data_IF_768612968261
#
_entry.id   IF_768612968261
#
_cell.length_a   1.000
_cell.length_b   1.000
_cell.length_c   1.000
_cell.angle_alpha   90.00
_cell.angle_beta   90.00
_cell.angle_gamma   90.00
#
_symmetry.space_group_name_H-M   'P 1'
#
loop_
_entity.id
_entity.type
_entity.pdbx_description
1 polymer ?
#
# COMPACT_ATOMS: atom_id res chain seq x y z
N UNK A 1 3.84 19.82 20.21
CA UNK A 1 4.47 19.02 19.33
C UNK A 1 3.71 17.95 19.86
N UNK A 2 3.26 16.74 18.73
CA UNK A 2 2.63 15.42 19.43
C UNK A 2 3.66 14.52 19.41
N UNK A 3 4.02 14.11 20.63
CA UNK A 3 4.68 12.91 21.16
C UNK A 3 4.41 11.69 20.44
N UNK A 4 5.10 11.32 19.37
CA UNK A 4 5.08 9.93 18.37
C UNK A 4 5.07 8.87 19.70
N UNK A 5 4.15 8.25 19.17
CA UNK A 5 3.94 6.79 20.01
C UNK A 5 4.82 6.03 19.69
N UNK A 6 5.86 5.36 20.78
CA UNK A 6 6.39 4.21 20.06
C UNK A 6 5.81 3.02 20.56
N UNK A 7 5.33 2.06 19.14
CA UNK A 7 4.96 0.80 19.65
C UNK A 7 5.95 -0.13 19.93
N UNK A 8 5.75 -1.01 20.96
CA UNK A 8 6.73 -2.12 21.17
C UNK A 8 6.03 -3.28 21.19
N UNK A 9 6.60 -4.39 20.46
CA UNK A 9 5.69 -5.47 20.06
C UNK A 9 5.42 -6.11 21.46
N UNK A 10 4.35 -7.14 21.58
CA UNK A 10 3.67 -7.63 23.01
C UNK A 10 3.65 -6.35 23.45
N UNK A 11 3.48 -5.25 24.07
CA UNK A 11 4.20 -4.33 25.32
C UNK A 11 2.78 -2.78 24.90
N UNK A 12 2.36 -3.20 23.75
CA UNK A 12 1.29 -2.06 23.41
C UNK A 12 0.01 -1.98 24.16
N UNK A 13 -0.07 -0.84 24.87
CA UNK A 13 -1.09 -0.76 26.24
C UNK A 13 -2.49 -0.25 25.58
N UNK A 14 -3.55 -0.49 26.13
CA UNK A 14 -4.98 0.17 25.80
C UNK A 14 -5.15 1.26 25.42
N UNK A 15 -4.28 2.41 26.42
CA UNK A 15 -4.17 4.02 26.45
C UNK A 15 -3.59 4.49 25.09
N UNK A 16 -2.42 3.39 24.74
CA UNK A 16 -1.53 3.49 23.53
C UNK A 16 -2.90 3.25 22.48
N UNK A 17 -3.07 1.74 22.23
CA UNK A 17 -4.45 2.15 21.21
C UNK A 17 -5.34 2.70 21.08
N UNK A 18 -5.83 2.91 22.39
CA UNK A 18 -6.74 4.50 22.13
C UNK A 18 -6.16 5.70 21.22
N UNK A 19 -5.24 6.23 22.00
CA UNK A 19 -4.45 7.08 20.84
C UNK A 19 -4.04 7.08 19.86
N UNK A 20 -4.04 5.77 19.10
CA UNK A 20 -3.39 5.68 17.62
C UNK A 20 -4.77 5.55 16.97
N UNK A 21 -5.85 4.72 17.55
CA UNK A 21 -7.42 5.12 17.21
C UNK A 21 -7.61 6.55 16.74
N UNK A 22 -7.21 7.61 17.89
CA UNK A 22 -7.29 9.33 17.63
C UNK A 22 -6.85 9.91 17.19
N UNK A 23 -5.50 9.17 16.12
CA UNK A 23 -4.84 9.87 15.00
C UNK A 23 -3.57 10.24 15.74
N UNK A 24 -2.96 9.57 16.96
CA UNK A 24 -1.58 10.18 17.22
C UNK A 24 -1.16 9.69 16.30
N UNK A 25 0.49 10.34 15.99
CA UNK A 25 1.80 9.70 15.10
C UNK A 25 2.22 8.39 16.26
N UNK A 26 2.71 7.35 15.57
CA UNK A 26 2.88 6.49 15.52
C UNK A 26 4.61 5.85 15.11
N UNK A 27 5.24 5.64 15.33
CA UNK A 27 6.51 4.34 15.20
C UNK A 27 6.69 3.15 15.77
N UNK A 28 6.84 2.08 15.25
CA UNK A 28 7.39 0.96 15.58
C UNK A 28 8.80 1.19 16.28
N UNK A 29 8.80 0.55 17.27
CA UNK A 29 10.42 0.38 18.17
C UNK A 29 11.15 -0.56 17.50
N UNK A 30 12.47 0.29 17.02
CA UNK A 30 13.41 -0.01 15.84
C UNK A 30 14.30 -1.66 16.59
N UNK A 31 13.79 -1.69 17.85
CA UNK A 31 14.24 -2.82 18.62
C UNK A 31 13.71 -4.02 17.89
N UNK A 32 12.47 -3.89 17.67
CA UNK A 32 11.47 -5.17 16.63
C UNK A 32 12.56 -5.55 15.51
N UNK A 33 13.34 -4.46 14.66
CA UNK A 33 13.41 -5.29 13.65
C UNK A 33 14.72 -6.63 13.02
N UNK A 34 15.83 -6.34 14.43
CA UNK A 34 16.44 -7.80 14.36
C UNK A 34 15.75 -8.88 14.28
N UNK A 35 14.92 -9.44 14.88
CA UNK A 35 13.97 -10.43 15.45
C UNK A 35 13.28 -10.58 13.73
N UNK A 36 12.54 -9.38 13.10
CA UNK A 36 11.66 -9.17 11.88
C UNK A 36 12.83 -9.67 10.97
N UNK A 37 13.85 -9.50 11.04
CA UNK A 37 15.08 -9.99 9.55
C UNK A 37 15.34 -11.14 9.61
N UNK A 38 15.79 -11.72 11.11
CA UNK A 38 15.64 -12.96 11.51
C UNK A 38 14.53 -14.01 10.76
N UNK A 39 13.42 -13.33 11.38
CA UNK A 39 11.94 -14.34 10.73
C UNK A 39 12.04 -14.74 9.22
N UNK A 40 12.35 -13.21 8.76
CA UNK A 40 12.25 -13.17 6.63
C UNK A 40 13.11 -14.18 6.19
N UNK A 41 14.62 -13.69 7.29
CA UNK A 41 15.88 -15.18 6.27
C UNK A 41 15.38 -16.49 7.02
N UNK A 42 14.66 -17.10 7.88
CA UNK A 42 14.73 -18.47 8.18
C UNK A 42 13.33 -18.84 7.01
N UNK A 43 12.45 -18.25 6.66
CA UNK A 43 11.03 -18.31 5.24
C UNK A 43 12.11 -18.31 4.10
N UNK A 44 13.51 -17.34 4.03
CA UNK A 44 13.85 -17.07 2.60
C UNK A 44 14.74 -18.47 2.75
N UNK A 45 15.49 -19.22 3.91
CA UNK A 45 15.86 -20.35 3.87
C UNK A 45 15.26 -21.98 3.54
N UNK A 46 14.18 -21.89 3.95
CA UNK A 46 13.09 -22.75 4.03
C UNK A 46 12.53 -23.03 2.07
N UNK A 47 12.58 -21.73 1.91
CA UNK A 47 12.19 -21.43 0.45
C UNK A 47 13.16 -22.31 -0.41
N UNK A 48 14.48 -22.06 -0.10
CA UNK A 48 15.58 -22.49 -0.70
C UNK A 48 15.82 -24.07 -0.56
N UNK A 49 15.35 -24.40 0.34
CA UNK A 49 15.42 -26.15 0.42
C UNK A 49 14.59 -26.37 -0.65
N UNK A 50 13.21 -26.23 -1.19
CA UNK A 50 12.65 -26.44 -1.60
C UNK A 50 11.22 -27.62 -1.36
N UNK A 51 11.34 -27.58 0.09
CA UNK A 51 10.38 -28.33 0.55
C UNK A 51 8.70 -27.96 0.51
N UNK A 52 7.91 -28.24 0.38
CA UNK A 52 6.80 -27.85 0.71
C UNK A 52 5.98 -27.46 2.02
N UNK A 53 5.46 -26.40 1.58
CA UNK A 53 5.45 -25.40 3.07
C UNK A 53 4.11 -24.49 2.80
N UNK A 54 3.22 -24.96 3.72
CA UNK A 54 1.56 -24.11 3.23
C UNK A 54 2.09 -22.49 3.32
N UNK A 55 1.30 -22.35 2.77
CA UNK A 55 0.77 -21.06 2.22
C UNK A 55 2.64 -20.28 1.27
N UNK A 56 3.24 -20.80 1.27
CA UNK A 56 4.80 -20.51 0.60
C UNK A 56 4.49 -20.81 -0.30
N UNK A 57 5.12 -22.13 -1.00
CA UNK A 57 4.81 -22.94 -2.02
C UNK A 57 3.95 -23.63 -2.14
N UNK A 58 2.67 -23.59 -1.76
CA UNK A 58 1.46 -24.38 -2.18
C UNK A 58 0.49 -23.95 -2.28
N UNK A 59 -0.76 -24.17 -2.70
CA UNK A 59 -1.89 -23.55 -2.79
C UNK A 59 -2.48 -23.20 -1.31
N UNK A 60 -3.76 -22.66 -1.22
CA UNK A 60 -4.37 -22.18 -0.02
C UNK A 60 -5.76 -22.85 -0.41
N UNK A 61 -6.07 -23.20 1.12
CA UNK A 61 -7.46 -24.01 1.90
C UNK A 61 -7.51 -25.46 0.72
N UNK A 62 -8.40 -25.77 -0.12
CA UNK A 62 -8.59 -26.80 -0.66
C UNK A 62 -7.37 -27.08 -1.69
N UNK A 63 -6.64 -26.42 -2.07
CA UNK A 63 -5.28 -26.30 -2.90
C UNK A 63 -3.78 -26.60 -2.00
N UNK A 64 -4.09 -26.56 -0.36
CA UNK A 64 -3.16 -26.96 0.01
C UNK A 64 -2.05 -28.16 -0.53
N UNK A 65 -2.88 -28.78 -0.44
CA UNK A 65 -1.66 -29.78 -1.30
C UNK A 65 -0.96 -29.92 -3.02
N UNK A 66 -1.61 -28.85 -3.04
CA UNK A 66 -0.73 -28.62 -4.89
C UNK A 66 0.53 -27.74 -4.51
N UNK A 67 1.62 -27.97 -5.20
CA UNK A 67 2.79 -27.43 -5.22
C UNK A 67 2.78 -26.14 -6.16
N UNK A 68 3.39 -25.42 -5.67
CA UNK A 68 3.55 -23.90 -6.85
C UNK A 68 5.37 -23.91 -7.16
N UNK A 69 5.45 -24.03 -8.20
CA UNK A 69 6.51 -23.86 -8.88
C UNK A 69 7.45 -22.23 -8.30
N UNK A 70 8.55 -22.16 -8.28
CA UNK A 70 9.36 -20.68 -7.87
C UNK A 70 8.89 -19.52 -8.41
N UNK A 71 8.90 -20.00 -10.01
CA UNK A 71 8.36 -18.78 -11.06
C UNK A 71 6.97 -18.11 -10.58
N UNK A 72 6.20 -19.90 -10.48
CA UNK A 72 4.81 -18.83 -10.10
C UNK A 72 4.75 -18.28 -8.87
N UNK A 73 5.20 -18.42 -7.95
CA UNK A 73 5.21 -18.01 -6.25
C UNK A 73 4.31 -15.88 -6.16
N UNK A 74 5.69 -15.42 -7.35
CA UNK A 74 5.11 -14.24 -7.27
C UNK A 74 3.30 -13.87 -7.91
N UNK A 75 3.19 -14.30 -8.76
CA UNK A 75 1.57 -14.35 -9.31
C UNK A 75 0.77 -15.02 -8.51
N UNK A 76 1.15 -16.26 -7.76
CA UNK A 76 -0.35 -16.62 -6.24
C UNK A 76 0.22 -15.42 -5.54
N UNK A 77 1.03 -15.19 -4.74
CA UNK A 77 0.98 -13.94 -4.03
C UNK A 77 0.24 -12.48 -4.34
N UNK A 78 -0.19 -12.47 -5.43
CA UNK A 78 -0.50 -11.26 -6.04
C UNK A 78 -2.58 -11.65 -6.05
N UNK A 79 -2.43 -13.35 -6.50
CA UNK A 79 -3.89 -13.06 -7.15
C UNK A 79 -4.31 -13.36 -5.60
N UNK A 80 -3.61 -14.00 -4.70
CA UNK A 80 -4.47 -14.22 -3.24
C UNK A 80 -5.17 -12.98 -2.71
N UNK A 81 -4.34 -11.87 -2.77
CA UNK A 81 -4.89 -10.50 -2.36
C UNK A 81 -5.85 -10.22 -3.30
N UNK A 82 -5.85 -10.49 -4.32
CA UNK A 82 -6.74 -10.01 -5.83
C UNK A 82 -8.54 -10.83 -5.33
N UNK A 83 -8.42 -12.26 -5.00
CA UNK A 83 -9.64 -13.57 -4.65
C UNK A 83 -10.04 -12.51 -3.43
N UNK A 84 -9.13 -12.31 -2.48
CA UNK A 84 -9.67 -12.11 -0.87
C UNK A 84 -9.98 -10.54 -0.57
N UNK A 85 -9.89 -9.77 -1.98
CA UNK A 85 -10.35 -8.27 -2.04
C UNK A 85 -11.68 -8.58 -2.61
N UNK A 86 -12.68 -9.08 -1.43
CA UNK A 86 -13.97 -9.71 -2.09
C UNK A 86 -15.16 -8.18 -0.98
N UNK A 87 -14.85 -7.39 -0.44
CA UNK A 87 -15.31 -6.43 0.78
C UNK A 87 -16.42 -6.06 0.04
N UNK A 88 -17.31 -5.85 0.70
CA UNK A 88 -18.52 -5.17 -0.08
C UNK A 88 -19.61 -4.50 1.12
N UNK A 89 -20.18 -3.56 0.82
CA UNK A 89 -21.01 -2.61 1.51
C UNK A 89 -20.12 -1.67 2.53
N UNK A 90 -20.40 -0.52 2.65
CA UNK A 90 -19.88 0.05 3.61
C UNK A 90 -18.35 0.64 4.08
N UNK A 91 -17.59 1.96 3.16
CA UNK A 91 -16.11 1.84 3.93
C UNK A 91 -15.98 1.93 5.46
N UNK A 92 -15.35 0.91 6.33
CA UNK A 92 -14.84 0.86 7.71
C UNK A 92 -14.32 2.36 7.99
N UNK A 93 -14.73 2.78 9.02
CA UNK A 93 -14.26 4.32 9.74
C UNK A 93 -12.61 4.38 9.89
N UNK A 94 -11.85 5.84 8.92
CA UNK A 94 -10.63 5.86 8.74
C UNK A 94 -9.99 5.93 10.55
N UNK A 95 -10.60 5.81 11.46
CA UNK A 95 -10.21 5.74 12.98
C UNK A 95 -10.01 4.04 13.04
N UNK A 96 -10.53 3.40 12.77
CA UNK A 96 -10.71 1.75 12.73
C UNK A 96 -9.74 1.03 11.90
N UNK A 97 -9.61 1.50 10.48
CA UNK A 97 -9.01 1.32 10.01
C UNK A 97 -7.34 1.22 10.12
N UNK A 98 -7.25 2.77 10.58
CA UNK A 98 -5.83 2.75 11.04
C UNK A 98 -5.27 1.99 12.50
N UNK A 99 -6.54 1.70 13.14
CA UNK A 99 -6.27 0.93 14.25
C UNK A 99 -5.88 -0.50 13.79
N UNK A 100 -6.47 -1.09 12.86
CA UNK A 100 -7.03 -2.64 12.29
C UNK A 100 -5.49 -2.90 11.89
N UNK A 101 -4.84 -1.52 11.23
CA UNK A 101 -3.15 -1.19 10.20
C UNK A 101 -2.32 -1.71 11.15
N UNK A 102 -2.46 -0.70 12.78
CA UNK A 102 -1.31 -0.60 13.89
C UNK A 102 -1.52 -1.80 14.38
N UNK A 103 -2.60 -2.79 14.78
CA UNK A 103 -2.38 -4.00 15.36
C UNK A 103 -1.49 -4.95 14.38
N UNK A 104 -2.21 -4.88 13.31
CA UNK A 104 -1.58 -5.60 11.88
C UNK A 104 0.26 -5.51 11.82
N UNK A 105 0.93 -4.03 11.52
CA UNK A 105 2.05 -3.81 12.26
C UNK A 105 2.92 -4.87 13.44
N UNK A 106 2.00 -4.16 14.50
CA UNK A 106 2.69 -4.44 15.62
C UNK A 106 2.77 -5.97 15.99
N UNK A 107 1.68 -7.03 15.33
CA UNK A 107 1.28 -8.21 15.42
C UNK A 107 2.66 -8.93 14.48
N UNK A 108 2.94 -8.05 13.26
CA UNK A 108 3.98 -8.68 12.55
C UNK A 108 5.21 -8.38 12.61
N UNK A 109 5.56 -7.64 13.64
CA UNK A 109 6.81 -6.81 14.15
C UNK A 109 7.28 -7.71 15.23
N UNK A 110 6.32 -9.42 16.06
CA UNK A 110 6.87 -9.83 16.73
C UNK A 110 8.10 -10.62 16.18
N UNK A 111 8.46 -11.02 14.55
CA UNK A 111 9.16 -12.05 14.39
C UNK A 111 8.74 -13.06 14.14
N UNK A 112 7.92 -13.52 14.22
CA UNK A 112 7.00 -14.56 13.93
C UNK A 112 5.84 -15.18 12.24
N UNK A 113 6.03 -14.07 11.57
CA UNK A 113 5.47 -14.05 10.65
C UNK A 113 6.24 -14.17 9.01
N UNK A 114 7.62 -13.99 9.28
CA UNK A 114 8.15 -14.10 7.98
C UNK A 114 8.33 -12.63 6.80
N UNK A 115 8.00 -11.85 7.43
CA UNK A 115 7.36 -10.63 6.73
C UNK A 115 8.78 -10.12 6.17
N UNK A 116 8.94 -9.77 5.10
CA UNK A 116 10.09 -8.03 5.01
C UNK A 116 9.93 -7.07 5.60
N UNK A 117 11.31 -6.81 6.22
CA UNK A 117 11.28 -5.33 6.72
C UNK A 117 11.06 -4.38 5.52
N UNK A 118 11.49 -3.86 4.34
CA UNK A 118 10.46 -3.54 3.81
C UNK A 118 8.79 -3.01 4.07
N UNK A 119 8.00 -4.72 3.98
CA UNK A 119 7.17 -4.41 3.23
C UNK A 119 6.25 -3.81 5.04
N UNK A 120 6.77 -4.04 6.16
CA UNK A 120 6.85 -3.86 7.42
C UNK A 120 6.84 -2.27 7.72
N UNK A 121 7.97 -1.47 7.18
CA UNK A 121 8.01 0.24 6.90
C UNK A 121 6.53 0.53 6.01
N UNK A 122 6.76 -0.18 4.99
CA UNK A 122 5.32 0.65 3.98
C UNK A 122 4.41 0.65 5.01
N UNK A 123 4.06 -0.45 5.79
CA UNK A 123 2.61 -0.49 6.45
C UNK A 123 2.51 0.58 7.43
N UNK A 124 4.09 0.98 8.08
CA UNK A 124 4.31 2.00 9.07
C UNK A 124 4.04 3.17 8.15
N UNK A 125 4.93 3.62 7.26
CA UNK A 125 4.66 5.15 6.22
C UNK A 125 3.06 4.79 6.19
N UNK A 126 2.22 3.99 5.98
CA UNK A 126 1.13 4.36 5.40
C UNK A 126 0.21 4.65 6.56
N UNK A 127 0.90 4.42 7.97
CA UNK A 127 0.00 4.72 9.07
C UNK A 127 0.38 6.15 9.21
N UNK A 128 1.65 6.56 8.93
CA UNK A 128 1.99 8.00 9.61
C UNK A 128 1.60 9.08 7.96
N UNK A 129 0.87 8.68 7.62
CA UNK A 129 0.16 9.38 6.10
C UNK A 129 1.38 9.89 5.51
N UNK A 130 2.59 9.67 5.96
CA UNK A 130 3.50 10.21 5.11
C UNK A 130 3.65 10.69 3.52
N UNK A 131 3.92 12.22 3.19
CA UNK A 131 3.86 12.39 1.55
C UNK A 131 4.41 12.10 0.96
N UNK A 132 4.89 11.46 -0.20
CA UNK A 132 5.18 10.52 -1.17
C UNK A 132 5.79 11.43 -1.88
N UNK A 133 6.74 10.92 -2.51
CA UNK A 133 7.67 11.62 -3.68
C UNK A 133 7.70 10.02 -4.96
N UNK A 134 6.68 10.46 -6.11
CA UNK A 134 7.09 9.44 -7.07
C UNK A 134 7.61 9.32 -8.07
N UNK A 135 8.70 8.18 -8.53
CA UNK A 135 9.44 7.88 -9.35
C UNK A 135 9.08 6.65 -9.94
N UNK A 136 9.19 7.29 -11.62
CA UNK A 136 8.81 5.84 -12.31
C UNK A 136 10.44 6.03 -13.46
N UNK A 137 10.87 4.91 -13.81
CA UNK A 137 12.08 4.55 -14.57
C UNK A 137 11.09 3.18 -15.11
N UNK A 138 11.35 3.13 -16.44
CA UNK A 138 10.86 2.10 -17.53
C UNK A 138 12.15 2.05 -18.88
N UNK A 139 11.81 1.05 -19.93
CA UNK A 139 12.84 0.84 -20.65
C UNK A 139 12.80 2.17 -21.72
N UNK A 140 14.15 2.26 -22.08
CA UNK A 140 14.29 3.73 -22.02
C UNK A 140 13.65 3.62 -24.24
N UNK A 141 13.52 2.35 -24.79
CA UNK A 141 13.33 2.40 -26.12
C UNK A 141 11.22 2.41 -25.74
N UNK A 142 11.13 2.05 -25.28
CA UNK A 142 9.61 1.74 -24.78
C UNK A 142 9.18 3.40 -24.83
N UNK A 143 9.93 4.06 -23.83
CA UNK A 143 9.55 5.51 -23.43
C UNK A 143 10.00 6.20 -24.79
N UNK A 144 10.81 6.38 -25.20
CA UNK A 144 11.30 6.99 -26.52
C UNK A 144 10.04 6.50 -27.98
N UNK A 145 9.69 5.97 -28.14
CA UNK A 145 8.76 5.44 -28.82
C UNK A 145 7.30 5.82 -28.41
N UNK A 146 6.98 5.48 -27.28
CA UNK A 146 5.78 6.40 -26.65
C UNK A 146 5.94 7.90 -26.83
N UNK A 147 6.93 8.29 -26.23
CA UNK A 147 7.06 9.70 -26.60
C UNK A 147 7.06 10.44 -28.33
N UNK A 148 7.73 9.73 -28.78
CA UNK A 148 7.57 10.20 -30.05
C UNK A 148 6.36 9.64 -30.90
N UNK A 149 5.72 9.05 -30.36
CA UNK A 149 4.60 9.00 -31.19
C UNK A 149 3.15 9.56 -30.64
N UNK A 150 3.77 10.17 -29.69
CA UNK A 150 2.68 11.28 -28.85
C UNK A 150 1.19 10.33 -27.85
N UNK A 151 1.76 9.55 -27.57
CA UNK A 151 0.83 8.41 -26.83
C UNK A 151 0.87 9.04 -25.72
N UNK A 152 1.18 9.51 -24.74
CA UNK A 152 1.43 10.02 -23.73
C UNK A 152 0.96 11.67 -23.83
N UNK A 153 -0.96 11.14 -23.21
CA UNK A 153 -1.76 12.46 -23.15
C UNK A 153 -2.17 12.95 -21.72
N UNK A 154 -1.55 12.71 -20.99
CA UNK A 154 -1.50 13.16 -19.40
C UNK A 154 -0.19 13.93 -19.12
N UNK A 155 -0.69 15.08 -18.52
CA UNK A 155 0.66 15.81 -17.91
C UNK A 155 1.07 15.78 -16.77
N UNK A 156 0.61 14.55 -15.83
CA UNK A 156 0.64 14.19 -14.62
C UNK A 156 0.25 13.04 -14.49
N UNK A 157 1.24 11.85 -13.43
CA UNK A 157 1.11 10.53 -13.64
C UNK A 157 1.22 9.70 -12.44
N UNK A 158 0.76 10.55 -11.01
CA UNK A 158 0.59 10.00 -10.04
C UNK A 158 -1.09 10.45 -10.17
N UNK A 159 -1.75 9.51 -9.10
CA UNK A 159 -3.37 9.70 -9.40
C UNK A 159 -3.69 10.45 -8.40
N UNK A 160 -2.90 10.56 -7.38
CA UNK A 160 -3.57 11.82 -6.53
C UNK A 160 -3.00 13.49 -7.53
N UNK A 161 -2.23 13.56 -8.20
CA UNK A 161 -2.04 14.64 -9.18
C UNK A 161 -2.77 14.87 -10.03
N UNK A 162 -3.20 13.69 -10.82
CA UNK A 162 -4.02 13.47 -11.77
C UNK A 162 -6.04 14.37 -11.09
N UNK A 163 -5.85 12.89 -10.04
CA UNK A 163 -7.26 14.01 -9.43
C UNK A 163 -7.37 15.24 -9.02
N UNK A 164 -6.47 15.58 -8.42
CA UNK A 164 -6.22 17.12 -7.93
C UNK A 164 -6.18 17.78 -8.73
N UNK A 165 -6.02 17.73 -9.99
CA UNK A 165 -5.10 18.83 -11.03
C UNK A 165 -4.47 19.67 -10.71
N UNK A 166 -3.07 19.28 -9.93
CA UNK A 166 -2.25 20.00 -8.93
C UNK A 166 -0.89 19.01 -8.71
N UNK A 167 -0.09 19.48 -8.31
CA UNK A 167 1.48 18.61 -8.05
C UNK A 167 1.30 18.35 -6.57
N UNK A 168 0.49 17.46 -6.16
CA UNK A 168 0.60 17.27 -4.60
C UNK A 168 1.39 16.25 -4.53
N UNK A 169 2.09 15.20 -5.40
CA UNK A 169 3.48 14.76 -4.87
C UNK A 169 4.39 14.90 -6.20
N UNK A 170 5.78 15.19 -5.95
CA UNK A 170 6.36 15.59 -6.74
C UNK A 170 6.92 14.15 -7.86
N UNK A 171 6.79 14.28 -8.80
CA UNK A 171 6.84 13.44 -10.34
C UNK A 171 8.20 13.28 -10.81
N UNK A 172 8.72 12.19 -10.52
CA UNK A 172 10.33 11.95 -11.23
C UNK A 172 9.84 11.01 -12.25
N UNK A 173 10.35 11.59 -13.65
CA UNK A 173 10.44 10.42 -14.73
C UNK A 173 11.12 10.22 -15.39
N UNK A 174 11.63 8.91 -15.81
CA UNK A 174 12.33 8.39 -16.20
C UNK A 174 14.27 8.96 -16.26
N UNK A 175 15.07 9.96 -16.85
CA UNK A 175 16.08 10.73 -16.73
C UNK A 175 16.17 11.74 -15.42
N UNK A 176 14.85 12.18 -14.87
CA UNK A 176 14.68 12.84 -14.06
C UNK A 176 14.74 11.60 -12.58
N UNK A 177 13.92 11.08 -12.93
CA UNK A 177 14.16 9.57 -11.44
C UNK A 177 15.66 9.22 -11.00
N UNK A 178 16.11 9.52 -11.19
CA UNK A 178 17.97 9.42 -9.86
C UNK A 178 17.92 9.56 -8.79
N UNK A 179 18.96 9.10 -8.05
CA UNK A 179 18.69 8.88 -6.70
C UNK A 179 19.27 10.67 -6.21
N UNK A 180 19.86 11.43 -6.45
CA UNK A 180 19.66 12.64 -5.94
C UNK A 180 18.37 13.87 -6.24
N UNK A 181 17.54 13.38 -7.15
CA UNK A 181 16.47 14.08 -7.19
C UNK A 181 15.17 12.99 -6.59
N UNK A 182 15.47 12.13 -6.37
CA UNK A 182 14.54 11.66 -5.23
C UNK A 182 15.01 12.08 -4.38
N UNK A 183 16.00 12.06 -3.61
CA UNK A 183 16.68 12.36 -2.12
C UNK A 183 16.14 14.11 -1.69
N UNK A 184 17.01 14.87 -3.10
CA UNK A 184 16.36 16.50 -3.20
C UNK A 184 14.54 16.51 -2.77
N UNK A 185 13.76 15.81 -3.60
CA UNK A 185 12.38 15.35 -3.69
C UNK A 185 11.95 15.28 -2.23
N UNK A 186 12.18 13.96 -1.22
CA UNK A 186 11.64 13.67 -0.35
C UNK A 186 12.27 15.19 0.79
N UNK A 187 13.56 15.51 0.75
CA UNK A 187 14.47 16.66 1.74
C UNK A 187 13.10 17.74 1.57
N UNK A 188 12.50 17.81 0.82
CA UNK A 188 11.59 18.99 0.89
C UNK A 188 10.54 18.87 1.39
N UNK A 189 10.34 17.52 2.03
CA UNK A 189 9.04 17.36 2.85
C UNK A 189 9.33 17.46 4.11
N UNK A 190 11.00 17.32 4.13
CA UNK A 190 11.21 17.80 5.48
C UNK A 190 11.51 19.18 6.11
N UNK A 191 11.86 19.41 5.30
CA UNK A 191 12.24 21.32 5.15
C UNK A 191 11.20 22.30 5.32
N UNK A 192 9.68 21.77 4.88
CA UNK A 192 8.40 22.22 4.82
C UNK A 192 7.51 21.58 5.23
N UNK A 193 7.60 21.51 6.67
CA UNK A 193 6.73 20.47 7.61
C UNK A 193 5.51 21.14 7.28
N UNK A 194 4.82 22.53 7.00
CA UNK A 194 3.53 23.25 6.75
C UNK A 194 2.91 22.56 5.51
N UNK A 195 3.61 22.47 4.62
CA UNK A 195 3.40 21.65 2.83
C UNK A 195 2.45 20.27 3.57
N UNK A 196 3.71 19.93 4.29
CA UNK A 196 2.68 17.78 4.44
C UNK A 196 1.67 18.16 5.46
N UNK A 197 1.66 19.27 6.15
CA UNK A 197 0.12 19.32 6.65
C UNK A 197 -1.00 19.39 5.98
N UNK A 198 -0.59 20.68 5.13
CA UNK A 198 -1.83 20.81 3.49
C UNK A 198 -2.36 19.97 2.83
N UNK A 199 -1.08 19.41 2.55
CA UNK A 199 -1.01 17.76 1.72
C UNK A 199 -2.17 17.31 2.18
N UNK A 200 -1.91 16.58 3.59
CA UNK A 200 -2.87 15.80 4.40
C UNK A 200 -4.39 16.50 4.18
N UNK A 201 -4.58 17.65 4.53
CA UNK A 201 -5.61 18.09 4.15
C UNK A 201 -6.54 18.40 2.97
N UNK A 202 -5.88 17.88 1.81
CA UNK A 202 -6.12 18.27 0.80
C UNK A 202 -6.64 16.94 0.12
N UNK A 203 -5.50 15.41 0.77
CA UNK A 203 -5.48 14.34 0.64
C UNK A 203 -6.68 13.85 1.06
N UNK A 204 -7.43 14.13 2.28
CA UNK A 204 -8.55 13.93 3.22
C UNK A 204 -9.99 14.53 2.32
N UNK A 205 -9.79 15.89 1.91
CA UNK A 205 -10.95 15.98 0.65
C UNK A 205 -11.03 15.26 -0.85
N UNK A 206 -10.13 14.89 -0.99
CA UNK A 206 -9.99 14.02 -2.42
C UNK A 206 -10.88 12.59 -2.15
N UNK A 207 -10.48 12.26 -0.79
CA UNK A 207 -10.94 11.32 -0.72
C UNK A 207 -12.30 10.84 -0.55
N UNK A 208 -12.69 11.78 0.33
CA UNK A 208 -14.30 12.06 1.00
C UNK A 208 -14.65 12.54 -0.95
N UNK A 209 -14.50 12.98 -1.66
CA UNK A 209 -15.25 14.01 -2.89
C UNK A 209 -15.00 11.97 -4.34
N UNK A 210 -14.26 11.20 -3.69
CA UNK A 210 -14.24 10.13 -4.79
C UNK A 210 -15.08 8.86 -4.03
N UNK A 211 -15.64 9.18 -2.62
CA UNK A 211 -16.43 8.10 -1.54
C UNK A 211 -18.31 8.66 -2.33
N UNK A 212 -17.93 7.80 -3.61
CA UNK A 212 -19.20 7.73 -4.84
C UNK A 212 -20.21 6.63 -4.55
N UNK A 213 -20.01 6.00 -3.11
CA UNK A 213 -20.94 4.40 -3.37
C UNK A 213 -20.84 3.72 -4.61
N UNK A 214 -19.51 3.08 -4.88
CA UNK A 214 -18.79 2.60 -6.01
C UNK A 214 -19.24 0.88 -6.30
N UNK A 215 -19.93 0.59 -5.62
CA UNK A 215 -20.39 -0.63 -5.42
C UNK A 215 -22.19 -0.81 -5.51
N UNK A 216 -22.34 0.16 -5.33
CA UNK A 216 -23.92 0.54 -5.23
C UNK A 216 -24.04 1.18 -7.07
N UNK A 217 -22.88 1.87 -7.16
CA UNK A 217 -22.98 2.32 -9.14
C UNK A 217 -23.20 1.25 -9.76
N UNK A 218 -22.47 0.28 -9.04
CA UNK A 218 -21.65 -0.83 -10.31
C UNK A 218 -22.91 -1.39 -10.21
N UNK A 219 -23.59 -2.03 -9.40
CA UNK A 219 -24.09 -2.73 -8.91
C UNK A 219 -25.96 -2.27 -9.78
N UNK A 220 -26.04 -0.99 -9.83
CA UNK A 220 -27.01 -0.32 -10.99
C UNK A 220 -26.83 -0.63 -12.06
N UNK A 221 -25.62 -0.26 -12.70
CA UNK A 221 -25.21 -0.15 -14.01
C UNK A 221 -24.87 -1.69 -14.96
N UNK A 222 -24.50 -2.80 -13.75
CA UNK A 222 -24.89 -4.05 -14.56
C UNK A 222 -26.43 -4.30 -14.15
N UNK A 223 -27.35 -4.25 -13.15
CA UNK A 223 -28.51 -4.07 -13.49
C UNK A 223 -29.42 -3.39 -14.46
N UNK A 224 -28.78 -2.35 -15.21
CA UNK A 224 -29.33 -1.68 -16.12
C UNK A 224 -28.99 -2.50 -17.48
N UNK A 225 -28.04 -3.43 -17.52
CA UNK A 225 -27.61 -3.87 -18.64
C UNK A 225 -28.43 -5.33 -18.97
N UNK A 226 -28.72 -5.77 -17.33
CA UNK A 226 -29.55 -6.99 -17.49
C UNK A 226 -31.21 -6.23 -18.52
N UNK A 227 -31.63 -5.37 -17.85
CA UNK A 227 -32.97 -4.79 -18.12
C UNK A 227 -32.79 -4.66 -19.72
N UNK A 228 -31.89 -4.10 -20.37
CA UNK A 228 -31.50 -4.11 -21.55
C UNK A 228 -31.16 -5.52 -22.16
N UNK A 229 -30.68 -6.11 -22.20
CA UNK A 229 -31.02 -7.38 -22.72
C UNK A 229 -32.27 -8.15 -22.67
N UNK A 230 -32.85 -8.06 -21.56
CA UNK A 230 -33.84 -8.53 -21.39
C UNK A 230 -34.95 -7.95 -22.54
N UNK A 231 -34.58 -6.63 -22.71
CA UNK A 231 -35.51 -5.36 -23.51
C UNK A 231 -35.66 -5.97 -25.07
N UNK A 232 -34.19 -6.73 -25.45
CA UNK A 232 -34.20 -6.50 -26.72
C UNK A 232 -34.50 -8.27 -27.35
N UNK A 233 -35.01 -9.21 -25.96
CA UNK A 233 -35.33 -10.81 -26.06
C UNK A 233 -37.19 -10.16 -26.51
#
# INVERSE_FOLDING_TARGET
>A
MSNTLVLRPGHVTLAQWRQVYRGSPLALDPAALPVVRASAAAVAAIVAKGAPVYGINTGFGKLASVRIEREDLATLQRNIVLSHAAGVGEPMPASVVRLMMALKLVSLAQGASGIREDTLRLLEAMLVKRPMVVGYRGNELTYRLVKALGLIKVDRFALPNILAGQDLAPELMQHDCTPDKLAAAIQQWFDHPQRTADLQGTYARLHERLRRNASARAADAVGALLMRDQAKA
#
